data_IF_541262735224
#
_entry.id   IF_541262735224
#
_cell.length_a   1.000
_cell.length_b   1.000
_cell.length_c   1.000
_cell.angle_alpha   90.00
_cell.angle_beta   90.00
_cell.angle_gamma   90.00
#
_symmetry.space_group_name_H-M   'P 1'
#
loop_
_entity.id
_entity.type
_entity.pdbx_description
1 polymer ?
#
# COMPACT_ATOMS: atom_id res chain seq x y z
N UNK A 1 39.23 -4.61 -21.13
CA UNK A 1 38.35 -5.51 -21.80
C UNK A 1 37.21 -5.68 -21.22
N UNK A 2 36.46 -4.40 -22.61
CA UNK A 2 35.03 -3.61 -22.35
C UNK A 2 34.39 -5.41 -22.09
N UNK A 3 33.63 -5.07 -20.84
CA UNK A 3 32.49 -6.53 -20.89
C UNK A 3 31.27 -5.85 -21.50
N UNK A 4 31.10 -6.86 -22.43
CA UNK A 4 29.99 -7.21 -22.99
C UNK A 4 28.99 -7.72 -21.92
N UNK A 5 27.72 -6.78 -21.68
CA UNK A 5 26.76 -7.44 -20.62
C UNK A 5 26.70 -8.91 -20.72
N UNK A 6 26.32 -9.46 -19.91
CA UNK A 6 26.04 -11.13 -20.11
C UNK A 6 24.88 -11.02 -20.68
N UNK A 7 24.36 -12.40 -21.15
CA UNK A 7 23.19 -12.22 -22.18
C UNK A 7 21.97 -12.86 -21.20
N UNK A 8 21.94 -12.52 -20.33
CA UNK A 8 21.05 -12.59 -19.19
C UNK A 8 21.00 -11.37 -18.98
N UNK A 9 21.64 -10.33 -18.74
CA UNK A 9 20.75 -8.85 -18.62
C UNK A 9 20.53 -8.33 -19.86
N UNK A 10 21.17 -8.66 -20.89
CA UNK A 10 20.33 -8.20 -21.90
C UNK A 10 19.25 -8.79 -22.45
N UNK A 11 18.77 -9.77 -21.72
CA UNK A 11 17.50 -10.42 -21.84
C UNK A 11 16.24 -9.84 -20.78
N UNK A 12 16.71 -9.02 -19.42
CA UNK A 12 15.95 -8.28 -18.51
C UNK A 12 15.96 -7.08 -19.19
N UNK A 13 16.74 -6.30 -20.06
CA UNK A 13 16.45 -5.05 -20.83
C UNK A 13 15.36 -5.50 -22.05
N UNK A 14 15.35 -6.50 -22.29
CA UNK A 14 14.65 -7.00 -23.60
C UNK A 14 13.14 -6.28 -23.44
N UNK A 15 12.46 -6.74 -22.17
CA UNK A 15 11.03 -6.53 -22.03
C UNK A 15 10.76 -5.32 -21.09
N UNK A 16 12.20 -3.84 -21.18
CA UNK A 16 12.02 -2.50 -21.12
C UNK A 16 11.06 -1.40 -22.16
N UNK A 17 9.76 -2.17 -22.20
CA UNK A 17 9.47 -2.00 -23.70
C UNK A 17 7.44 -1.44 -23.36
N UNK A 18 6.96 -0.55 -23.86
CA UNK A 18 5.89 -0.09 -24.16
C UNK A 18 5.02 -1.94 -23.96
N UNK A 19 4.78 -2.18 -24.61
CA UNK A 19 4.58 -3.72 -24.99
C UNK A 19 4.45 -4.46 -23.86
N UNK A 20 5.28 -4.89 -22.81
CA UNK A 20 5.31 -5.09 -21.80
C UNK A 20 5.24 -4.20 -20.30
N UNK A 21 5.35 -3.27 -20.30
CA UNK A 21 4.36 -1.91 -18.80
C UNK A 21 2.55 -2.09 -19.12
N UNK A 22 2.70 -2.85 -20.28
CA UNK A 22 0.86 -3.48 -19.80
C UNK A 22 -0.01 -4.58 -19.94
N UNK A 23 1.45 -5.05 -19.22
CA UNK A 23 1.54 -6.69 -19.07
C UNK A 23 1.22 -7.16 -17.24
N UNK A 24 0.85 -8.01 -17.01
CA UNK A 24 0.65 -8.52 -15.20
C UNK A 24 2.38 -9.49 -14.91
N UNK A 25 2.99 -8.89 -13.96
CA UNK A 25 4.40 -9.18 -13.60
C UNK A 25 4.32 -10.84 -14.17
N UNK A 26 3.69 -11.91 -13.86
CA UNK A 26 3.45 -13.49 -14.20
C UNK A 26 3.60 -13.29 -15.83
N UNK A 27 3.44 -12.80 -16.59
CA UNK A 27 3.57 -13.06 -17.58
C UNK A 27 4.67 -12.21 -18.49
N UNK A 28 5.41 -11.14 -17.84
CA UNK A 28 6.52 -10.35 -18.05
C UNK A 28 7.94 -11.55 -17.83
N UNK A 29 7.64 -12.18 -16.24
CA UNK A 29 8.18 -13.35 -15.64
C UNK A 29 8.22 -14.46 -16.42
N UNK A 30 7.21 -14.93 -17.63
CA UNK A 30 7.34 -15.75 -18.54
C UNK A 30 8.98 -15.40 -19.51
N UNK A 31 8.91 -14.84 -19.68
CA UNK A 31 9.69 -14.14 -20.90
C UNK A 31 11.19 -14.13 -20.63
N UNK A 32 11.16 -13.41 -18.78
CA UNK A 32 12.25 -13.13 -18.49
C UNK A 32 13.00 -14.73 -17.56
N UNK A 33 12.34 -15.59 -17.81
CA UNK A 33 12.48 -16.38 -16.40
C UNK A 33 13.53 -17.36 -16.34
N UNK A 34 14.14 -17.85 -17.84
CA UNK A 34 15.29 -18.58 -17.65
C UNK A 34 16.53 -17.20 -17.44
N UNK A 35 16.94 -16.47 -18.27
CA UNK A 35 17.63 -14.95 -17.78
C UNK A 35 17.77 -15.11 -16.58
N UNK A 36 16.51 -14.90 -15.50
CA UNK A 36 16.75 -14.65 -14.18
C UNK A 36 17.33 -15.48 -13.34
N UNK A 37 16.70 -16.85 -13.31
CA UNK A 37 17.17 -17.83 -12.52
C UNK A 37 18.56 -17.79 -13.08
N UNK A 38 19.60 -18.11 -14.56
CA UNK A 38 20.62 -17.70 -14.37
C UNK A 38 21.66 -16.42 -13.50
N UNK A 39 21.15 -15.54 -13.41
CA UNK A 39 21.68 -14.28 -13.45
C UNK A 39 21.75 -14.65 -11.39
N UNK A 40 20.27 -15.67 -10.76
CA UNK A 40 20.50 -16.11 -9.55
C UNK A 40 21.45 -17.24 -9.09
N UNK A 41 21.56 -18.23 -10.35
CA UNK A 41 22.48 -19.40 -10.28
C UNK A 41 24.40 -17.95 -10.23
N UNK A 42 24.19 -17.06 -11.21
CA UNK A 42 25.32 -16.45 -10.96
C UNK A 42 25.84 -15.77 -9.57
N UNK A 43 25.15 -15.43 -9.09
CA UNK A 43 25.03 -14.84 -7.38
C UNK A 43 25.83 -13.55 -7.37
N UNK A 44 26.52 -13.46 -6.22
CA UNK A 44 27.19 -12.29 -6.42
C UNK A 44 28.17 -11.67 -7.44
N UNK A 45 28.55 -12.37 -8.30
CA UNK A 45 28.98 -12.27 -9.85
C UNK A 45 28.36 -11.22 -10.63
N UNK A 46 27.15 -11.60 -10.11
CA UNK A 46 25.78 -10.45 -11.54
C UNK A 46 25.66 -9.09 -10.43
N UNK A 47 25.68 -8.82 -9.50
CA UNK A 47 25.49 -7.76 -8.31
C UNK A 47 25.73 -6.18 -9.23
N UNK A 48 26.82 -6.24 -9.66
CA UNK A 48 27.55 -5.07 -10.28
C UNK A 48 26.74 -4.60 -11.42
N UNK A 49 26.40 -5.90 -12.77
CA UNK A 49 25.87 -5.70 -13.45
C UNK A 49 24.26 -5.46 -12.92
N UNK A 50 23.69 -6.01 -12.16
CA UNK A 50 22.18 -5.79 -11.75
C UNK A 50 22.35 -4.66 -11.06
N UNK A 51 23.18 -3.91 -10.54
CA UNK A 51 22.86 -2.26 -9.81
C UNK A 51 22.76 -1.52 -10.80
N UNK A 52 23.57 -1.67 -11.73
CA UNK A 52 23.60 -0.84 -13.37
C UNK A 52 21.56 -0.82 -13.95
N UNK A 53 21.27 -1.67 -13.35
CA UNK A 53 19.49 -1.51 -13.76
C UNK A 53 18.94 -0.95 -13.37
N UNK A 54 19.33 -0.57 -11.99
CA UNK A 54 18.51 0.67 -11.03
C UNK A 54 18.63 1.78 -11.12
N UNK A 55 18.91 2.48 -12.07
CA UNK A 55 19.43 3.94 -12.80
C UNK A 55 18.24 4.28 -13.12
N UNK A 56 17.02 3.53 -13.63
CA UNK A 56 15.98 3.69 -14.19
C UNK A 56 14.72 3.04 -13.39
N UNK A 57 14.54 3.58 -12.63
CA UNK A 57 13.24 2.96 -11.49
C UNK A 57 12.32 2.55 -12.30
N UNK A 58 11.64 3.15 -13.31
CA UNK A 58 10.66 2.84 -13.89
C UNK A 58 10.52 1.39 -14.92
N UNK A 59 11.74 1.14 -14.58
CA UNK A 59 11.49 -0.23 -15.58
C UNK A 59 11.25 -1.90 -15.12
N UNK A 60 11.07 -3.16 -15.97
CA UNK A 60 10.56 -4.18 -15.78
C UNK A 60 12.37 -4.65 -15.23
N UNK A 61 13.26 -4.29 -15.90
CA UNK A 61 14.70 -4.99 -15.89
C UNK A 61 15.02 -4.49 -14.37
N UNK A 62 14.70 -2.91 -13.59
CA UNK A 62 14.81 -2.49 -12.53
C UNK A 62 14.22 -3.28 -11.32
N UNK A 63 13.13 -3.49 -11.96
CA UNK A 63 12.15 -4.91 -11.04
C UNK A 63 12.87 -5.91 -10.45
N UNK A 64 12.94 -6.69 -12.01
CA UNK A 64 13.67 -7.80 -11.41
C UNK A 64 14.97 -8.11 -11.32
N UNK A 65 15.51 -6.73 -11.21
CA UNK A 65 17.08 -6.86 -10.47
C UNK A 65 17.16 -6.49 -8.85
N UNK A 66 15.75 -6.07 -8.94
CA UNK A 66 15.77 -6.43 -7.30
C UNK A 66 15.54 -7.41 -6.01
N UNK A 67 14.05 -8.11 -7.09
CA UNK A 67 14.22 -9.36 -6.85
C UNK A 67 15.21 -10.18 -7.00
N UNK A 68 16.04 -10.05 -7.76
CA UNK A 68 17.33 -11.26 -8.36
C UNK A 68 18.12 -10.65 -6.66
N UNK A 69 18.75 -9.68 -6.64
CA UNK A 69 19.38 -8.99 -5.13
C UNK A 69 18.73 -9.57 -4.04
N UNK A 70 17.02 -9.40 -3.88
CA UNK A 70 16.69 -10.30 -2.85
C UNK A 70 16.50 -10.99 -2.03
N UNK A 71 16.79 -12.11 -3.51
CA UNK A 71 16.99 -13.49 -3.63
C UNK A 71 18.62 -14.30 -3.16
N UNK A 72 19.68 -13.38 -3.98
CA UNK A 72 21.15 -13.47 -4.01
C UNK A 72 21.54 -13.42 -2.42
N UNK A 73 21.06 -12.14 -1.84
CA UNK A 73 21.42 -11.47 -0.16
C UNK A 73 23.06 -11.39 -0.79
N UNK A 74 23.61 -10.86 -1.63
CA UNK A 74 24.81 -10.03 -1.57
C UNK A 74 25.07 -8.87 -1.07
N UNK A 75 25.65 -8.89 0.12
CA UNK A 75 26.38 -7.43 0.43
C UNK A 75 27.09 -6.41 -0.16
N UNK A 76 27.65 -7.46 -1.23
CA UNK A 76 27.65 -6.11 -2.18
C UNK A 76 26.64 -5.29 -2.96
N UNK A 77 25.81 -5.59 -2.80
CA UNK A 77 24.39 -5.09 -3.42
C UNK A 77 23.66 -3.98 -2.37
N UNK A 78 24.43 -3.31 -1.35
CA UNK A 78 23.94 -2.61 -0.27
C UNK A 78 23.99 -1.30 -0.58
N UNK A 79 25.08 -1.19 -1.19
CA UNK A 79 25.21 0.46 -1.79
C UNK A 79 24.40 0.78 -2.74
N UNK A 80 24.11 -0.19 -3.66
CA UNK A 80 23.11 -0.12 -5.17
C UNK A 80 21.79 0.40 -4.16
N UNK A 81 21.17 -0.87 -3.74
CA UNK A 81 20.00 -0.59 -3.25
C UNK A 81 19.66 0.63 -2.29
N UNK A 82 20.12 1.26 -1.00
CA UNK A 82 20.47 2.40 -0.38
C UNK A 82 19.97 3.45 -1.53
N UNK A 83 21.04 3.36 -2.69
CA UNK A 83 21.21 4.65 -3.30
C UNK A 83 19.77 4.56 -4.85
N UNK A 84 19.27 3.89 -4.95
CA UNK A 84 17.85 3.29 -5.58
C UNK A 84 17.29 3.58 -4.15
N UNK A 85 17.04 3.59 -2.96
CA UNK A 85 15.60 4.26 -1.92
C UNK A 85 15.80 5.92 -1.79
N UNK A 86 17.10 6.06 -1.86
CA UNK A 86 17.47 7.43 -1.35
C UNK A 86 17.01 8.22 -2.60
N UNK A 87 16.95 8.13 -4.17
CA UNK A 87 16.78 8.60 -5.68
C UNK A 87 15.32 8.64 -5.80
N UNK A 88 14.11 7.51 -5.49
CA UNK A 88 13.19 7.26 -5.15
C UNK A 88 12.14 7.49 -4.05
N UNK A 89 11.61 8.93 -4.41
CA UNK A 89 10.66 8.89 -3.76
C UNK A 89 8.92 8.48 -3.83
N UNK A 90 9.21 7.96 -4.60
CA UNK A 90 7.43 6.82 -4.56
C UNK A 90 7.25 5.70 -3.88
N UNK A 91 5.73 5.73 -3.68
CA UNK A 91 5.66 4.14 -3.34
C UNK A 91 5.14 3.70 -4.35
N UNK A 92 5.91 2.27 -4.36
CA UNK A 92 5.68 1.41 -5.29
C UNK A 92 6.33 0.03 -5.00
N UNK A 93 6.19 -0.97 -5.63
CA UNK A 93 6.61 -2.29 -5.54
C UNK A 93 8.21 -2.56 -5.55
N UNK A 94 9.13 -1.55 -6.65
CA UNK A 94 10.35 -1.29 -6.36
C UNK A 94 10.51 -1.30 -5.17
N UNK A 95 10.50 -0.65 -4.81
CA UNK A 95 10.55 0.81 -3.43
C UNK A 95 10.36 -0.76 -2.17
N UNK A 96 9.18 -1.47 -2.59
CA UNK A 96 9.19 -2.73 -1.28
C UNK A 96 10.30 -3.79 -1.80
N UNK A 97 10.54 -3.84 -2.93
CA UNK A 97 11.60 -4.96 -2.63
C UNK A 97 13.10 -4.62 -2.33
N UNK A 98 13.55 -3.31 -2.57
CA UNK A 98 14.38 -3.31 -2.33
C UNK A 98 15.00 -2.86 -0.80
N UNK A 99 13.61 -2.64 -0.46
CA UNK A 99 13.66 -2.73 1.62
C UNK A 99 13.36 -3.87 2.08
N UNK A 100 13.33 -4.96 1.40
CA UNK A 100 12.93 -6.54 1.93
C UNK A 100 14.44 -6.98 1.34
N UNK A 101 15.44 -6.70 0.51
CA UNK A 101 16.42 -7.14 -0.25
C UNK A 101 17.27 -6.80 1.20
N UNK A 102 17.01 -5.15 1.32
CA UNK A 102 18.05 -4.78 2.28
C UNK A 102 18.53 -5.49 3.63
N UNK A 103 16.61 -5.55 4.13
CA UNK A 103 16.31 -6.33 5.23
C UNK A 103 16.50 -8.05 5.57
N UNK A 104 16.67 -8.66 4.40
CA UNK A 104 17.23 -10.44 4.07
C UNK A 104 18.47 -10.29 3.93
N UNK A 105 19.07 -9.27 3.80
CA UNK A 105 20.68 -9.34 3.78
C UNK A 105 21.49 -9.46 4.72
N UNK A 106 20.48 -8.58 5.37
CA UNK A 106 20.84 -8.35 7.08
C UNK A 106 21.87 -7.63 8.05
N UNK A 107 22.51 -8.25 8.70
CA UNK A 107 23.72 -7.73 9.44
C UNK A 107 24.75 -6.76 8.93
N UNK A 108 25.15 -7.47 7.36
CA UNK A 108 25.88 -6.55 6.42
C UNK A 108 25.46 -5.34 6.23
N UNK A 109 24.24 -5.08 5.66
CA UNK A 109 23.27 -3.66 5.50
C UNK A 109 23.18 -2.71 6.68
N UNK A 110 23.19 -3.47 7.92
CA UNK A 110 23.47 -2.58 9.08
C UNK A 110 24.76 -1.13 9.51
N UNK A 111 25.44 -1.25 8.94
CA UNK A 111 26.44 0.08 9.42
C UNK A 111 26.04 1.32 7.87
N UNK A 112 26.01 0.73 6.78
CA UNK A 112 25.98 1.60 6.30
C UNK A 112 24.24 2.15 6.19
N UNK A 113 23.29 1.39 6.25
CA UNK A 113 21.92 1.63 6.53
C UNK A 113 21.73 2.60 7.81
N UNK A 114 22.39 2.64 8.97
CA UNK A 114 22.07 3.30 10.20
C UNK A 114 22.83 4.55 9.90
N UNK A 115 23.75 4.44 9.03
CA UNK A 115 24.60 5.92 8.75
C UNK A 115 23.39 6.77 8.09
N UNK A 116 22.86 6.25 6.62
CA UNK A 116 22.36 6.43 6.30
C UNK A 116 21.22 7.76 6.72
N UNK A 117 20.46 6.27 7.75
CA UNK A 117 19.02 6.80 8.18
C UNK A 117 19.42 7.87 9.25
N UNK A 118 20.33 7.73 10.08
CA UNK A 118 21.11 9.04 10.55
C UNK A 118 20.94 10.11 10.41
N UNK A 119 21.66 10.40 8.92
CA UNK A 119 22.09 11.29 7.97
C UNK A 119 20.59 11.95 8.38
N UNK A 120 19.47 10.98 7.62
CA UNK A 120 18.38 11.97 7.11
C UNK A 120 17.59 12.39 8.04
N UNK A 121 17.56 11.64 9.33
CA UNK A 121 17.29 12.02 10.65
C UNK A 121 17.70 13.71 11.11
N UNK A 122 18.91 13.66 11.18
CA UNK A 122 19.76 14.90 10.99
C UNK A 122 18.99 16.04 9.98
N UNK A 123 18.79 15.87 8.92
CA UNK A 123 18.03 16.18 8.26
C UNK A 123 16.40 16.92 8.50
N UNK A 124 15.71 15.86 9.12
CA UNK A 124 14.10 15.58 9.52
C UNK A 124 13.80 14.95 7.82
N UNK A 125 14.42 14.41 7.73
CA UNK A 125 13.87 12.96 6.26
C UNK A 125 13.27 12.04 7.20
N UNK A 126 12.38 11.49 6.66
CA UNK A 126 11.96 9.65 6.58
C UNK A 126 11.70 9.32 5.62
N UNK A 127 12.72 8.50 5.21
CA UNK A 127 12.83 7.40 4.37
C UNK A 127 11.75 6.39 4.86
N UNK A 128 10.81 5.68 4.91
CA UNK A 128 9.82 4.70 5.15
C UNK A 128 10.65 3.55 4.78
N UNK A 129 11.46 2.97 3.47
CA UNK A 129 11.77 2.27 3.18
C UNK A 129 12.64 1.71 3.57
N UNK A 130 14.34 2.58 3.85
CA UNK A 130 15.06 2.79 4.22
C UNK A 130 14.62 2.62 5.75
N UNK A 131 14.09 3.02 6.84
CA UNK A 131 14.01 2.98 8.05
C UNK A 131 13.20 1.28 8.23
N UNK A 132 12.07 1.01 7.48
CA UNK A 132 11.31 -0.04 7.23
C UNK A 132 12.47 -1.48 6.90
N UNK A 133 13.56 -1.15 6.46
CA UNK A 133 14.50 -2.19 6.19
C UNK A 133 15.39 -2.35 7.30
N UNK A 134 15.94 -1.00 7.80
CA UNK A 134 16.83 -0.76 8.92
C UNK A 134 16.54 -1.61 10.35
N UNK A 135 14.65 -1.57 10.55
CA UNK A 135 14.18 -1.83 11.63
C UNK A 135 13.80 -2.98 11.69
N UNK A 136 13.89 -3.64 10.48
CA UNK A 136 13.51 -5.47 10.50
C UNK A 136 14.80 -6.30 10.79
N UNK A 137 15.98 -6.24 10.86
CA UNK A 137 17.26 -6.56 10.81
C UNK A 137 17.11 -6.49 12.73
N UNK A 138 17.54 -7.83 12.87
CA UNK A 138 17.54 -7.93 14.07
C UNK A 138 18.51 -7.94 15.00
N UNK A 139 19.67 -7.14 14.99
CA UNK A 139 20.72 -6.78 15.53
C UNK A 139 20.86 -6.03 17.07
N UNK A 140 21.74 -5.98 17.64
CA UNK A 140 21.12 -5.13 18.73
C UNK A 140 21.63 -4.07 19.13
N UNK A 141 22.17 -3.56 17.88
CA UNK A 141 22.66 -2.36 17.40
C UNK A 141 21.47 -1.95 16.94
N UNK A 142 20.35 -2.41 16.05
CA UNK A 142 19.40 -1.70 15.54
C UNK A 142 18.66 -1.66 16.87
N UNK A 143 18.00 -2.66 17.76
CA UNK A 143 17.55 -2.39 18.82
C UNK A 143 17.33 -1.27 19.74
N UNK A 144 19.11 -0.78 20.36
CA UNK A 144 19.72 0.13 20.57
C UNK A 144 19.11 1.52 20.21
N UNK A 145 19.46 1.41 18.53
CA UNK A 145 19.10 2.96 17.97
C UNK A 145 17.80 2.79 18.08
N UNK A 146 16.55 2.12 17.57
CA UNK A 146 15.73 1.87 18.27
C UNK A 146 14.53 2.24 19.31
N UNK A 147 15.46 2.22 19.96
CA UNK A 147 14.87 1.94 22.02
C UNK A 147 15.80 3.83 21.68
N UNK A 148 16.48 4.15 21.39
CA UNK A 148 17.02 5.41 22.05
C UNK A 148 16.01 6.83 21.25
N UNK A 149 15.54 6.26 19.85
CA UNK A 149 15.11 7.22 18.88
C UNK A 149 13.39 7.27 19.55
N UNK A 150 12.87 6.52 20.23
CA UNK A 150 11.51 5.86 20.74
C UNK A 150 11.52 6.50 21.98
N UNK A 151 12.64 6.92 23.05
CA UNK A 151 12.53 7.69 24.12
C UNK A 151 13.19 8.80 24.14
N UNK A 152 13.58 9.16 22.80
CA UNK A 152 14.10 10.47 22.55
C UNK A 152 12.46 11.20 22.36
N UNK A 153 11.81 10.63 21.13
CA UNK A 153 10.28 11.07 20.58
C UNK A 153 9.28 11.53 22.27
N UNK A 154 9.73 10.41 23.07
CA UNK A 154 8.54 10.10 24.34
C UNK A 154 9.03 11.55 25.19
N UNK A 155 10.69 12.28 25.40
CA UNK A 155 10.66 13.19 25.74
C UNK A 155 10.58 14.37 25.03
N UNK A 156 10.80 14.28 23.80
CA UNK A 156 11.16 15.51 22.65
C UNK A 156 9.96 15.22 21.63
N UNK A 157 8.84 15.53 21.78
CA UNK A 157 7.88 14.76 20.43
C UNK A 157 7.81 16.32 19.53
N UNK A 158 8.18 17.14 19.78
CA UNK A 158 8.06 18.46 19.39
C UNK A 158 9.44 18.37 17.98
N UNK A 159 10.51 17.38 18.34
CA UNK A 159 12.08 17.77 17.58
C UNK A 159 11.38 16.89 16.21
N UNK A 160 10.15 15.71 15.98
CA UNK A 160 9.63 15.06 15.19
C UNK A 160 8.27 15.62 14.54
N UNK A 161 8.11 16.32 14.79
CA UNK A 161 6.84 17.17 14.36
C UNK A 161 6.84 17.56 13.02
N UNK A 162 5.86 16.46 11.97
CA UNK A 162 5.67 16.21 10.67
C UNK A 162 6.38 15.92 9.86
N UNK A 163 7.69 15.19 10.16
CA UNK A 163 8.19 14.37 9.12
C UNK A 163 8.21 12.89 9.70
N UNK A 164 8.66 12.49 10.90
CA UNK A 164 8.51 11.53 11.48
C UNK A 164 7.53 10.35 11.77
N UNK A 165 7.51 9.23 11.72
CA UNK A 165 6.08 8.70 11.74
C UNK A 165 5.99 7.29 13.23
N UNK A 166 5.79 7.48 14.17
CA UNK A 166 6.31 6.87 15.33
C UNK A 166 5.46 5.33 15.32
N UNK A 167 4.57 5.34 14.66
CA UNK A 167 4.05 4.46 14.31
C UNK A 167 4.68 3.20 13.43
N UNK A 168 5.46 3.66 12.71
CA UNK A 168 5.56 2.82 11.85
C UNK A 168 7.25 2.26 12.01
N UNK A 169 7.86 3.27 13.27
CA UNK A 169 9.31 2.87 13.75
C UNK A 169 8.85 1.78 14.80
N UNK A 170 8.06 2.13 15.44
CA UNK A 170 7.49 1.57 17.16
C UNK A 170 7.18 0.06 15.85
N UNK A 171 6.24 -0.70 15.38
CA UNK A 171 5.83 -1.62 14.66
C UNK A 171 6.84 -2.72 14.45
N UNK A 172 7.81 -2.25 14.45
CA UNK A 172 9.21 -3.53 13.96
C UNK A 172 10.11 -3.80 15.53
N UNK A 173 9.58 -3.33 16.38
CA UNK A 173 9.69 -4.18 17.88
C UNK A 173 9.05 -5.28 18.15
N UNK A 174 8.08 -5.96 17.40
CA UNK A 174 7.89 -7.23 17.24
C UNK A 174 8.89 -8.27 16.63
N UNK A 175 9.22 -7.69 15.84
CA UNK A 175 10.83 -8.65 15.13
C UNK A 175 11.34 -9.13 15.88
N UNK A 176 11.96 -8.33 16.91
CA UNK A 176 13.04 -8.34 17.66
C UNK A 176 12.79 -9.09 19.20
N UNK A 177 11.58 -9.41 19.03
CA UNK A 177 11.13 -10.12 20.53
C UNK A 177 11.03 -9.80 21.83
N UNK A 178 11.94 -8.40 21.89
CA UNK A 178 12.64 -7.68 23.39
C UNK A 178 11.51 -6.77 23.86
N UNK A 179 10.90 -7.57 24.99
CA UNK A 179 9.91 -7.34 25.99
C UNK A 179 10.38 -5.84 26.84
N UNK A 180 11.33 -5.49 27.31
CA UNK A 180 12.56 -4.50 27.84
C UNK A 180 11.81 -3.24 27.31
N UNK A 181 11.05 -2.88 25.77
CA UNK A 181 10.41 -1.79 25.45
C UNK A 181 9.14 -1.68 25.50
N UNK A 182 8.47 -2.45 26.65
CA UNK A 182 6.85 -2.69 26.87
C UNK A 182 7.03 -1.36 28.15
N UNK A 183 7.85 -1.30 29.01
CA UNK A 183 7.03 0.12 29.96
C UNK A 183 7.33 1.14 29.14
N UNK A 184 8.14 2.04 27.72
CA UNK A 184 8.08 3.11 26.74
C UNK A 184 6.97 2.89 26.08
N UNK A 185 6.69 1.97 25.50
CA UNK A 185 5.28 1.71 24.58
C UNK A 185 4.26 2.11 25.54
N UNK A 186 3.90 1.46 26.79
CA UNK A 186 2.80 1.87 27.43
C UNK A 186 2.86 3.46 27.98
N UNK A 187 4.14 4.05 28.19
CA UNK A 187 4.09 5.71 27.94
C UNK A 187 3.97 6.08 26.48
N UNK A 188 4.36 5.96 25.99
CA UNK A 188 3.76 6.26 24.44
C UNK A 188 2.12 6.42 24.21
N UNK A 189 1.35 5.30 24.47
CA UNK A 189 0.68 4.87 24.64
C UNK A 189 -0.80 5.99 25.29
N UNK A 190 0.32 6.59 26.74
CA UNK A 190 -0.30 8.13 27.58
C UNK A 190 0.19 9.21 26.73
N UNK A 191 0.80 9.64 26.09
CA UNK A 191 1.30 10.48 25.58
C UNK A 191 0.47 10.83 24.86
N UNK A 192 0.56 12.34 24.73
CA UNK A 192 -0.89 13.59 23.92
C UNK A 192 -0.01 14.06 22.18
N UNK A 193 1.41 13.23 22.65
CA UNK A 193 1.55 13.53 20.95
C UNK A 193 1.41 12.57 20.30
N UNK A 194 1.00 11.33 20.62
CA UNK A 194 0.94 10.38 19.68
C UNK A 194 -0.66 10.86 19.39
N UNK A 195 -0.92 10.60 18.17
CA UNK A 195 -2.51 10.66 17.13
C UNK A 195 -2.85 9.12 17.68
N UNK A 196 -4.68 9.16 17.68
CA UNK A 196 -5.74 8.13 18.02
C UNK A 196 -4.79 6.95 16.82
N UNK A 197 -4.42 7.00 15.51
CA UNK A 197 -4.18 6.05 14.54
C UNK A 197 -2.74 5.26 15.30
N UNK A 198 -1.71 6.27 14.87
CA UNK A 198 -0.80 5.77 15.53
C UNK A 198 -0.76 5.05 17.25
N UNK A 199 -1.58 5.55 18.26
CA UNK A 199 -1.94 4.77 19.53
C UNK A 199 -2.59 3.48 19.40
N UNK A 200 -3.08 3.26 17.93
CA UNK A 200 -4.26 2.24 17.73
C UNK A 200 -2.85 0.73 17.24
N UNK A 201 -1.89 1.59 16.57
CA UNK A 201 -0.39 0.48 16.01
C UNK A 201 0.18 0.14 17.10
N UNK A 202 0.00 0.91 17.88
CA UNK A 202 1.61 1.16 19.24
C UNK A 202 0.71 0.11 20.06
N UNK A 203 -0.16 -0.19 19.95
CA UNK A 203 -1.23 -0.83 21.09
C UNK A 203 -1.19 -2.64 20.12
N UNK A 204 -1.04 -2.68 19.26
CA UNK A 204 -0.97 -3.79 18.90
C UNK A 204 0.38 -4.39 18.89
N UNK A 205 1.48 -3.72 18.59
CA UNK A 205 2.60 -3.54 18.73
C UNK A 205 3.15 -4.36 20.29
N UNK A 206 2.30 -3.63 21.59
CA UNK A 206 2.39 -3.98 22.68
C UNK A 206 1.61 -5.87 23.04
N UNK A 207 0.56 -5.77 22.36
CA UNK A 207 -0.67 -7.17 22.18
C UNK A 207 0.64 -8.29 22.02
N UNK A 208 0.80 -7.95 20.57
CA UNK A 208 2.45 -8.59 20.05
C UNK A 208 3.49 -9.37 20.91
N UNK A 209 3.73 -8.27 21.09
CA UNK A 209 5.17 -8.10 22.17
C UNK A 209 4.68 -9.03 23.74
N UNK A 210 3.43 -8.65 23.93
CA UNK A 210 3.05 -9.36 25.51
C UNK A 210 3.11 -11.30 25.28
N UNK A 211 1.63 -11.37 24.27
CA UNK A 211 1.45 -12.71 23.99
C UNK A 211 1.43 -12.95 22.70
N UNK A 212 2.62 -13.38 21.82
CA UNK A 212 2.61 -13.63 20.35
C UNK A 212 0.83 -14.29 19.99
N UNK A 213 1.40 -15.02 20.66
CA UNK A 213 0.48 -16.76 20.19
C UNK A 213 -1.18 -15.85 20.26
N UNK A 214 -1.35 -15.08 21.54
CA UNK A 214 -3.00 -14.82 21.66
C UNK A 214 -2.82 -13.98 20.54
N UNK A 215 -2.60 -13.01 20.51
CA UNK A 215 -2.62 -12.13 19.59
C UNK A 215 -2.49 -12.83 17.86
N UNK A 216 -1.81 -14.09 17.62
CA UNK A 216 -2.07 -14.45 16.37
C UNK A 216 -3.18 -15.31 16.59
N UNK A 217 -4.28 -15.63 17.11
CA UNK A 217 -5.22 -16.49 17.52
C UNK A 217 -6.26 -16.12 17.28
N UNK A 218 -5.68 -14.43 17.87
CA UNK A 218 -7.65 -13.29 17.91
C UNK A 218 -7.24 -12.84 17.11
N UNK A 219 -6.47 -12.62 16.06
CA UNK A 219 -6.11 -12.26 14.43
C UNK A 219 -6.70 -13.36 13.36
N UNK A 220 -6.33 -14.85 14.15
CA UNK A 220 -6.96 -15.61 13.13
C UNK A 220 -8.16 -16.15 13.27
N UNK A 221 -8.66 -15.67 14.76
CA UNK A 221 -10.00 -15.70 14.91
C UNK A 221 -11.15 -14.30 13.96
N UNK A 222 -10.32 -13.57 14.25
CA UNK A 222 -10.85 -12.34 13.47
C UNK A 222 -10.91 -12.48 12.09
N UNK A 223 -10.15 -12.93 11.31
CA UNK A 223 -9.81 -13.76 10.05
C UNK A 223 -11.06 -14.43 9.40
N UNK A 224 -11.31 -15.54 10.40
CA UNK A 224 -12.02 -16.70 10.57
C UNK A 224 -13.41 -16.24 10.78
N UNK A 225 -13.80 -15.08 11.35
CA UNK A 225 -15.05 -14.20 11.62
C UNK A 225 -15.36 -13.24 10.24
N UNK A 226 -14.40 -13.10 9.75
CA UNK A 226 -14.42 -11.77 8.53
C UNK A 226 -14.71 -13.06 7.28
N UNK A 227 -14.08 -14.17 7.34
CA UNK A 227 -14.17 -15.49 6.22
C UNK A 227 -15.62 -16.19 6.82
N UNK A 228 -15.88 -16.65 7.71
CA UNK A 228 -17.59 -16.83 7.90
C UNK A 228 -18.44 -15.71 7.55
N UNK A 229 -18.12 -14.64 8.10
CA UNK A 229 -19.14 -13.47 7.84
C UNK A 229 -19.03 -13.95 5.94
N UNK A 230 -18.15 -13.53 5.38
CA UNK A 230 -18.02 -13.93 4.27
C UNK A 230 -19.09 -15.09 3.18
N UNK A 231 -18.97 -16.43 4.37
CA UNK A 231 -19.66 -17.58 4.35
C UNK A 231 -20.76 -17.84 4.55
N UNK A 232 -20.80 -17.07 5.77
CA UNK A 232 -22.53 -17.00 6.48
C UNK A 232 -23.18 -15.94 5.29
N UNK A 233 -22.42 -15.10 4.78
CA UNK A 233 -23.21 -14.37 3.17
C UNK A 233 -23.07 -15.32 1.97
N UNK A 234 -22.43 -16.09 2.04
CA UNK A 234 -22.61 -16.86 0.90
C UNK A 234 -23.69 -18.15 0.74
N UNK A 235 -24.02 -18.83 2.14
CA UNK A 235 -24.93 -19.70 2.42
C UNK A 235 -26.32 -18.73 3.05
N UNK A 236 -25.89 -17.11 2.84
CA UNK A 236 -27.62 -16.47 3.00
C UNK A 236 -27.52 -15.69 1.85
N UNK A 237 -26.72 -16.04 0.67
CA UNK A 237 -27.43 -15.69 -0.87
C UNK A 237 -27.68 -16.71 -0.83
N UNK A 238 -29.34 -16.56 -0.85
CA UNK A 238 -30.35 -17.04 -1.75
C UNK A 238 -29.81 -16.35 -3.53
N UNK A 239 -29.95 -17.30 -4.31
CA UNK A 239 -29.87 -16.83 -5.48
C UNK A 239 -30.62 -15.96 -5.53
N UNK A 240 -29.89 -14.61 -6.41
CA UNK A 240 -30.96 -13.12 -6.64
C UNK A 240 -31.91 -13.60 -7.01
N UNK A 241 -33.00 -12.50 -6.48
CA UNK A 241 -34.46 -12.98 -7.26
C UNK A 241 -34.58 -12.31 -8.26
N UNK A 242 -33.39 -11.46 -8.42
CA UNK A 242 -32.79 -10.51 -9.95
C UNK A 242 -31.86 -11.32 -10.45
N UNK A 243 -31.33 -11.59 -11.87
CA UNK A 243 -30.81 -11.92 -12.55
C UNK A 243 -29.49 -11.29 -12.96
N UNK A 244 -28.25 -11.22 -13.27
CA UNK A 244 -27.15 -10.22 -13.58
C UNK A 244 -28.45 -9.25 -14.53
N UNK A 245 -28.84 -9.65 -15.36
CA UNK A 245 -29.04 -8.82 -16.64
C UNK A 245 -30.16 -7.93 -15.99
N UNK A 246 -30.91 -8.33 -15.28
CA UNK A 246 -32.13 -7.41 -14.07
C UNK A 246 -31.54 -6.34 -13.66
N UNK A 247 -30.38 -6.85 -12.42
CA UNK A 247 -29.58 -5.45 -12.08
C UNK A 247 -28.45 -4.83 -12.93
N UNK A 248 -28.39 -4.92 -13.96
CA UNK A 248 -27.63 -4.25 -14.59
C UNK A 248 -28.48 -3.37 -15.38
N UNK A 249 -30.08 -3.86 -15.57
CA UNK A 249 -31.66 -2.85 -16.30
C UNK A 249 -31.89 -2.02 -14.63
N UNK A 250 -31.38 -2.44 -13.88
CA UNK A 250 -32.17 -1.82 -12.26
C UNK A 250 -31.55 -0.37 -11.72
N UNK A 251 -32.63 0.59 -11.36
CA UNK A 251 -32.42 1.81 -11.41
C UNK A 251 -31.63 1.82 -9.74
N UNK A 252 -30.48 2.67 -9.58
CA UNK A 252 -29.64 1.88 -7.98
C UNK A 252 -30.31 2.98 -7.10
N UNK A 253 -31.56 3.86 -7.62
CA UNK A 253 -31.83 4.25 -6.69
C UNK A 253 -32.86 3.43 -5.95
N UNK A 254 -33.57 2.17 -6.38
CA UNK A 254 -34.18 1.50 -5.92
C UNK A 254 -33.44 0.34 -5.34
N UNK A 255 -32.42 0.39 -5.11
CA UNK A 255 -31.23 -0.42 -4.65
C UNK A 255 -31.05 0.16 -3.24
N UNK A 256 -31.47 0.80 -2.56
CA UNK A 256 -31.17 1.62 -1.42
C UNK A 256 -32.46 1.89 -0.48
N UNK A 257 -32.19 1.26 0.73
CA UNK A 257 -32.98 1.18 1.83
C UNK A 257 -34.03 2.62 2.07
N UNK A 258 -34.85 2.42 2.71
CA UNK A 258 -35.81 4.00 2.52
C UNK A 258 -34.99 4.75 3.73
N UNK A 259 -33.69 4.67 5.12
CA UNK A 259 -33.51 4.93 5.47
C UNK A 259 -32.94 6.22 4.70
N UNK A 260 -33.37 7.70 5.15
CA UNK A 260 -33.37 9.11 5.27
C UNK A 260 -32.30 10.16 6.59
N UNK A 261 -31.86 9.40 7.62
CA UNK A 261 -30.96 10.08 8.22
C UNK A 261 -29.83 10.63 7.61
N UNK A 262 -29.38 12.05 7.99
CA UNK A 262 -27.92 12.31 7.17
C UNK A 262 -26.93 11.35 8.06
N UNK A 263 -26.04 11.36 7.01
CA UNK A 263 -24.47 10.58 7.43
C UNK A 263 -23.59 11.62 6.91
N UNK A 264 -22.38 11.63 8.79
CA UNK A 264 -21.58 11.72 7.85
C UNK A 264 -20.34 10.35 8.52
N UNK A 265 -19.21 10.77 7.57
CA UNK A 265 -18.75 8.93 7.45
C UNK A 265 -17.14 9.55 8.30
N UNK A 266 -17.13 9.26 9.47
CA UNK A 266 -15.58 8.78 10.11
C UNK A 266 -14.95 7.88 9.49
N UNK A 267 -13.84 8.20 10.36
CA UNK A 267 -12.53 7.07 9.81
C UNK A 267 -12.68 5.44 10.29
N UNK A 268 -13.25 5.78 11.58
CA UNK A 268 -13.29 4.58 12.77
C UNK A 268 -15.01 4.20 11.94
N UNK A 269 -16.13 4.72 10.65
CA UNK A 269 -16.93 3.75 10.17
C UNK A 269 -16.46 3.17 9.16
N UNK A 270 -15.05 2.93 8.16
CA UNK A 270 -14.46 2.84 7.22
C UNK A 270 -15.34 1.20 6.90
N UNK A 271 -14.95 0.95 8.02
CA UNK A 271 -15.19 -0.83 8.02
C UNK A 271 -16.75 -1.17 7.41
N UNK A 272 -17.51 -0.42 8.14
CA UNK A 272 -18.74 -0.19 7.68
C UNK A 272 -19.25 0.26 6.28
N UNK A 273 -18.38 0.78 5.91
CA UNK A 273 -18.38 1.55 4.41
C UNK A 273 -17.55 0.93 3.30
N UNK A 274 -16.54 -0.29 3.79
CA UNK A 274 -15.82 -0.63 3.03
C UNK A 274 -16.42 -1.11 1.35
N UNK A 275 -17.58 -1.72 1.68
CA UNK A 275 -17.92 -2.52 0.39
C UNK A 275 -18.23 -1.07 -0.50
N UNK A 276 -19.06 -0.04 -0.16
CA UNK A 276 -19.55 1.10 -0.97
C UNK A 276 -18.12 1.89 -1.44
N UNK A 277 -16.92 1.71 -0.53
CA UNK A 277 -15.71 2.67 -0.82
C UNK A 277 -14.66 1.58 -1.66
N UNK A 278 -14.61 1.03 -1.44
CA UNK A 278 -14.11 -0.53 -2.76
C UNK A 278 -14.79 -0.36 -4.01
N UNK A 279 -15.85 -0.50 -4.00
CA UNK A 279 -16.75 -0.54 -5.16
C UNK A 279 -16.60 0.65 -6.11
N UNK A 280 -16.23 1.41 -5.54
CA UNK A 280 -16.17 3.42 -6.09
C UNK A 280 -14.59 3.57 -6.84
N UNK A 281 -13.64 3.07 -5.55
CA UNK A 281 -12.42 3.37 -5.61
C UNK A 281 -11.84 1.93 -6.86
N UNK A 282 -12.36 0.81 -6.78
CA UNK A 282 -11.32 -0.07 -7.55
C UNK A 282 -12.42 0.30 -9.16
N UNK A 283 -13.46 0.23 -9.56
CA UNK A 283 -13.62 1.11 -10.66
C UNK A 283 -13.59 2.45 -10.93
N UNK A 284 -12.69 2.76 -10.14
CA UNK A 284 -12.45 4.07 -10.50
C UNK A 284 -10.16 3.82 -11.48
N UNK A 285 -9.62 2.48 -10.28
CA UNK A 285 -8.48 2.30 -9.99
C UNK A 285 -8.63 1.82 -11.67
N UNK A 286 -9.51 0.10 -11.74
CA UNK A 286 -9.47 -0.18 -12.88
C UNK A 286 -9.73 0.53 -14.34
N UNK A 287 -10.78 1.45 -14.75
CA UNK A 287 -10.88 2.34 -15.49
C UNK A 287 -9.66 2.80 -15.36
N UNK A 288 -8.62 3.70 -14.52
CA UNK A 288 -7.46 4.17 -14.94
C UNK A 288 -6.35 3.49 -15.51
N UNK A 289 -6.29 2.01 -14.90
CA UNK A 289 -5.26 1.01 -15.73
C UNK A 289 -5.44 1.06 -17.26
N UNK A 290 -7.11 0.90 -17.51
CA UNK A 290 -7.53 0.92 -18.89
C UNK A 290 -7.53 2.11 -19.76
N UNK A 291 -7.50 3.53 -19.04
CA UNK A 291 -7.41 4.80 -19.48
C UNK A 291 -6.70 5.56 -19.18
N UNK A 292 -4.92 5.44 -19.45
CA UNK A 292 -3.86 6.65 -18.37
C UNK A 292 -4.66 7.76 -19.07
N UNK A 293 -5.12 8.54 -20.16
CA UNK A 293 -5.66 9.76 -20.12
C UNK A 293 -6.50 10.24 -19.24
N UNK A 294 -6.85 9.31 -18.38
CA UNK A 294 -8.08 9.68 -17.65
C UNK A 294 -7.38 10.73 -16.15
N UNK A 295 -7.62 11.92 -15.82
CA UNK A 295 -7.62 13.17 -15.20
C UNK A 295 -8.08 13.26 -13.93
N UNK A 296 -7.94 13.38 -12.66
CA UNK A 296 -8.56 14.12 -11.67
C UNK A 296 -9.57 14.45 -11.57
N UNK A 297 -9.57 15.29 -12.78
CA UNK A 297 -11.03 16.43 -13.35
C UNK A 297 -11.94 15.53 -13.66
N UNK A 298 -11.77 14.39 -14.39
CA UNK A 298 -12.88 13.89 -14.72
C UNK A 298 -13.08 12.64 -14.01
N UNK A 299 -12.96 12.14 -12.88
CA UNK A 299 -13.48 11.42 -11.74
C UNK A 299 -13.91 12.86 -10.84
N UNK A 300 -13.84 13.38 -10.47
CA UNK A 300 -14.27 14.68 -9.91
C UNK A 300 -15.57 15.09 -10.41
N UNK A 301 -15.80 15.22 -11.54
CA UNK A 301 -17.10 15.04 -12.55
C UNK A 301 -17.93 13.94 -12.48
N UNK A 302 -17.63 12.73 -12.82
CA UNK A 302 -17.99 11.48 -13.01
C UNK A 302 -18.69 10.96 -10.88
N UNK A 303 -17.71 11.30 -10.28
CA UNK A 303 -18.30 11.79 -8.61
C UNK A 303 -19.35 12.13 -8.29
N UNK A 304 -19.26 13.67 -8.87
CA UNK A 304 -20.58 14.70 -8.47
C UNK A 304 -21.72 14.44 -9.35
N UNK A 305 -22.00 13.51 -10.74
CA UNK A 305 -22.80 13.55 -11.30
C UNK A 305 -23.93 12.04 -10.58
N UNK A 306 -22.56 11.19 -10.25
CA UNK A 306 -23.04 10.08 -9.39
C UNK A 306 -23.62 10.56 -8.12
N UNK A 307 -23.52 11.31 -7.51
CA UNK A 307 -23.72 11.85 -6.09
C UNK A 307 -25.52 12.57 -6.70
N UNK A 308 -25.41 13.50 -7.70
CA UNK A 308 -26.61 14.11 -8.54
C UNK A 308 -27.54 13.31 -8.66
N UNK A 309 -27.42 11.91 -9.26
CA UNK A 309 -28.41 11.13 -9.77
C UNK A 309 -29.09 10.78 -8.70
N UNK A 310 -29.16 10.62 -7.32
CA UNK A 310 -29.72 10.19 -6.25
C UNK A 310 -30.33 11.24 -6.06
N UNK A 311 -30.89 12.14 -6.14
CA UNK A 311 -31.74 13.07 -6.05
C UNK A 311 -32.51 13.84 -7.76
N UNK A 312 -31.88 13.54 -8.69
CA UNK A 312 -32.50 13.96 -9.83
C UNK A 312 -32.20 13.34 -10.88
N UNK A 313 -33.12 12.37 -11.97
CA UNK A 313 -33.30 12.07 -13.24
C UNK A 313 -32.16 11.71 -13.49
N UNK A 314 -31.56 11.10 -13.98
CA UNK A 314 -30.14 11.28 -14.26
C UNK A 314 -29.97 9.87 -15.71
N UNK A 315 -29.31 10.38 -16.69
CA UNK A 315 -28.61 9.38 -17.55
C UNK A 315 -26.66 9.16 -17.35
N UNK A 316 -26.36 8.16 -17.67
CA UNK A 316 -24.59 8.09 -17.24
C UNK A 316 -24.09 8.79 -18.45
N UNK A 317 -23.26 9.72 -18.52
CA UNK A 317 -22.62 10.36 -19.75
C UNK A 317 -21.24 9.73 -20.38
N UNK A 318 -20.64 8.62 -19.56
CA UNK A 318 -19.71 8.41 -20.05
C UNK A 318 -19.59 7.00 -18.95
N UNK A 319 -18.40 6.62 -19.58
CA UNK A 319 -18.12 4.93 -19.27
C UNK A 319 -17.31 4.57 -17.83
N UNK A 320 -16.57 5.55 -17.49
CA UNK A 320 -16.30 5.26 -16.29
C UNK A 320 -17.54 5.83 -15.08
N UNK A 321 -18.40 6.71 -15.06
CA UNK A 321 -19.47 6.82 -14.73
C UNK A 321 -21.00 5.56 -14.69
N UNK A 322 -20.73 4.35 -15.67
CA UNK A 322 -21.09 3.23 -16.32
C UNK A 322 -20.27 2.26 -15.23
N UNK A 323 -18.85 2.49 -15.44
CA UNK A 323 -18.37 1.06 -14.22
C UNK A 323 -18.53 1.82 -12.77
N UNK A 324 -18.39 2.89 -12.84
CA UNK A 324 -18.53 2.89 -11.21
C UNK A 324 -20.15 2.62 -10.27
N UNK A 325 -21.37 2.75 -10.79
CA UNK A 325 -22.62 2.36 -10.94
C UNK A 325 -22.40 0.90 -10.96
N UNK A 326 -21.72 0.42 -11.87
CA UNK A 326 -22.29 -1.08 -12.11
C UNK A 326 -21.55 -1.55 -10.89
N UNK A 327 -20.50 -1.48 -10.03
CA UNK A 327 -20.05 -1.79 -8.87
C UNK A 327 -20.58 -1.52 -7.85
N UNK A 328 -21.18 -0.09 -7.58
CA UNK A 328 -21.87 0.41 -6.65
C UNK A 328 -23.27 -0.52 -6.64
N UNK A 329 -24.08 -0.82 -7.81
CA UNK A 329 -25.37 -1.27 -7.92
C UNK A 329 -25.06 -3.04 -7.17
N UNK A 330 -23.59 -4.16 -7.34
CA UNK A 330 -23.55 -5.03 -7.07
C UNK A 330 -23.01 -5.00 -5.52
N UNK A 331 -22.65 -3.91 -4.98
CA UNK A 331 -22.14 -3.43 -3.84
C UNK A 331 -23.59 -3.67 -2.67
N UNK A 332 -24.74 -2.59 -3.42
CA UNK A 332 -25.99 -2.53 -2.89
C UNK A 332 -26.76 -3.34 -2.95
N UNK A 333 -27.22 -4.26 -3.74
CA UNK A 333 -27.80 -5.71 -3.90
C UNK A 333 -27.36 -6.11 -2.94
N UNK A 334 -25.68 -6.38 -2.31
CA UNK A 334 -25.66 -7.77 -1.07
C UNK A 334 -25.74 -6.68 -0.29
N UNK A 335 -25.54 -5.39 0.15
CA UNK A 335 -25.36 -4.87 1.58
C UNK A 335 -26.69 -3.36 1.51
N UNK A 336 -27.43 -3.86 2.82
CA UNK A 336 -28.38 -3.05 3.46
C UNK A 336 -27.54 -1.77 3.49
N UNK A 337 -27.38 -0.51 2.12
CA UNK A 337 -27.20 0.82 2.59
C UNK A 337 -28.49 2.01 2.23
N UNK A 338 -28.58 3.05 3.03
CA UNK A 338 -28.90 3.70 2.54
C UNK A 338 -28.38 4.81 1.05
N UNK A 339 -29.45 5.73 1.06
CA UNK A 339 -29.61 6.60 0.23
C UNK A 339 -28.07 7.43 0.82
N UNK A 340 -28.44 7.77 1.41
CA UNK A 340 -27.54 8.92 2.33
C UNK A 340 -26.46 8.57 2.73
N UNK A 341 -26.43 6.97 2.93
CA UNK A 341 -24.90 6.75 2.83
C UNK A 341 -24.10 6.27 1.88
N UNK A 342 -24.63 6.04 0.98
CA UNK A 342 -24.29 5.90 -1.07
C UNK A 342 -23.45 7.49 -0.95
N UNK A 343 -24.63 8.85 -0.90
CA UNK A 343 -24.08 10.30 -1.19
C UNK A 343 -22.91 10.34 -0.29
N UNK A 344 -22.58 9.57 0.64
CA UNK A 344 -21.47 10.18 1.59
C UNK A 344 -20.49 9.71 1.77
N UNK A 345 -20.39 8.33 1.29
CA UNK A 345 -19.22 7.43 0.56
C UNK A 345 -18.85 8.17 -0.84
N UNK A 346 -19.64 8.71 -1.52
CA UNK A 346 -19.47 8.96 -3.16
C UNK A 346 -18.60 10.29 -2.55
N UNK A 347 -19.17 11.44 -1.53
CA UNK A 347 -18.97 12.28 -1.05
C UNK A 347 -17.41 12.25 -0.07
N UNK A 348 -17.29 11.21 0.10
CA UNK A 348 -15.95 11.26 1.38
C UNK A 348 -15.10 10.81 -0.37
N UNK A 349 -15.27 10.06 -1.21
CA UNK A 349 -13.93 9.76 -2.34
C UNK A 349 -13.60 11.15 -3.33
N UNK A 350 -15.09 11.73 -3.34
CA UNK A 350 -14.80 12.99 -3.86
C UNK A 350 -13.72 14.14 -3.21
N UNK A 351 -14.16 14.39 -2.19
CA UNK A 351 -12.96 15.43 -1.10
C UNK A 351 -11.45 14.63 -0.62
N UNK A 352 -11.56 12.92 -1.27
CA UNK A 352 -10.42 12.57 -1.49
C UNK A 352 -9.35 12.69 -2.84
N UNK A 353 -9.99 12.89 -3.70
CA UNK A 353 -9.92 13.53 -5.03
C UNK A 353 -9.20 14.82 -4.84
N UNK A 354 -10.03 15.49 -4.54
CA UNK A 354 -9.60 16.78 -4.63
C UNK A 354 -8.34 17.06 -3.84
N UNK A 355 -8.26 16.32 -2.68
CA UNK A 355 -7.29 16.91 -1.71
C UNK A 355 -5.99 16.23 -2.69
N UNK A 356 -6.05 15.13 -2.81
CA UNK A 356 -4.56 14.77 -3.86
C UNK A 356 -4.69 15.47 -5.39
N UNK A 357 -5.29 15.56 -5.56
CA UNK A 357 -5.07 16.73 -6.71
C UNK A 357 -4.69 17.93 -6.39
N UNK A 358 -4.62 18.27 -5.51
CA UNK A 358 -3.91 19.90 -4.73
C UNK A 358 -2.79 19.68 -4.58
N UNK A 359 -1.91 18.04 -4.50
CA UNK A 359 -0.89 17.74 -4.50
C UNK A 359 -0.74 17.76 -5.82
N UNK A 360 -1.47 16.70 -6.64
CA UNK A 360 -0.19 17.19 -8.02
C UNK A 360 -2.07 17.05 -8.97
N UNK A 361 -1.70 18.22 -9.59
CA UNK A 361 -2.69 19.38 -10.56
C UNK A 361 -3.14 18.22 -11.20
N UNK A 362 -3.09 17.14 -11.88
CA UNK A 362 -3.53 15.88 -12.74
C UNK A 362 -4.09 15.08 -12.74
N UNK A 363 -3.15 14.20 -11.68
CA UNK A 363 -3.72 13.01 -11.23
C UNK A 363 -3.21 12.05 -10.12
N UNK A 364 -3.00 13.64 -8.72
CA UNK A 364 -2.36 13.55 -7.75
C UNK A 364 -3.52 12.12 -6.63
N UNK A 365 -5.08 12.20 -7.50
CA UNK A 365 -5.69 11.07 -6.98
C UNK A 365 -5.49 9.62 -7.49
N UNK A 366 -5.70 9.67 -8.78
CA UNK A 366 -5.17 8.30 -9.78
C UNK A 366 -3.83 7.96 -9.22
N UNK A 367 -2.76 8.43 -9.10
CA UNK A 367 -1.41 7.75 -9.01
C UNK A 367 -1.75 7.22 -7.60
N UNK A 368 -2.36 7.93 -6.41
CA UNK A 368 -2.49 7.70 -5.05
C UNK A 368 -3.44 6.22 -5.14
N UNK A 369 -4.71 5.98 -5.92
CA UNK A 369 -5.85 5.01 -5.83
C UNK A 369 -5.22 3.54 -6.31
N UNK A 370 -4.12 3.77 -7.38
CA UNK A 370 -3.64 2.73 -7.94
C UNK A 370 -2.44 1.66 -6.99
N UNK A 371 -2.40 2.20 -5.83
CA UNK A 371 -1.30 1.53 -4.41
C UNK A 371 -2.31 1.10 -3.83
N UNK A 372 -3.70 1.32 -3.63
CA UNK A 372 -4.47 0.79 -2.69
C UNK A 372 -5.77 -0.11 -2.87
N UNK A 373 -6.04 -0.34 -4.05
CA UNK A 373 -6.72 -0.67 -5.09
C UNK A 373 -6.87 -1.92 -5.55
#
# INVERSE_FOLDING_TARGET
MDKMPSTAIEILKSVDKDEFYRREESEVMKHVKKAYNELVELGSRATKELGELLEDDSTWSCYFALKIMREVKDPEAVPYLINFLRKNSYYDSSNEEAMFALAEIGKPAVPLLMEEVKKEFENNVYNFYMVGALTRITEPEVYDFMVEITKDFLQNPEKYAGWFFIDHFTFNFEEHGRKDILPILKQLLKSKAVTDNERREIRDTVKVLEDPEGYKKELMETLRRFDDAFVMHEDKIEAPEISREELERADIRDLVNDNNEPVIIHDKDNERYFPLLYAIESAIANHYRSHPSLRDVDVICALKNIRNMFKNEFKPANELELEIISNLKSSLYINDFSKNETIACVKKILNSVKRHRAVDRKRGYLNFIIDFV
#
